data_IF_669280618893
#
_entry.id   IF_669280618893
#
_cell.length_a   1.000
_cell.length_b   1.000
_cell.length_c   1.000
_cell.angle_alpha   90.00
_cell.angle_beta   90.00
_cell.angle_gamma   90.00
#
_symmetry.space_group_name_H-M   'P 1'
#
loop_
_entity.id
_entity.type
_entity.pdbx_description
1 polymer ?
#
# COMPACT_ATOMS: atom_id res chain seq x y z
N UNK A 1 -4.95 29.23 27.91
CA UNK A 1 -5.25 28.41 26.92
C UNK A 1 -6.45 26.86 27.40
N UNK A 2 -6.93 26.34 26.90
CA UNK A 2 -7.85 25.53 27.36
C UNK A 2 -6.81 24.12 27.89
N UNK A 3 -6.99 23.80 29.22
CA UNK A 3 -6.69 22.19 29.75
C UNK A 3 -7.05 20.78 29.06
N UNK A 4 -7.77 21.44 28.21
CA UNK A 4 -8.39 19.88 27.78
C UNK A 4 -7.35 19.37 26.31
N UNK A 5 -7.78 17.50 26.23
CA UNK A 5 -7.10 16.92 25.02
C UNK A 5 -7.91 17.65 24.19
N UNK A 6 -7.34 18.24 22.85
CA UNK A 6 -8.43 17.99 22.02
C UNK A 6 -7.88 17.21 20.42
N UNK A 7 -8.57 16.67 19.61
CA UNK A 7 -7.87 16.19 18.40
C UNK A 7 -7.91 16.95 17.11
N UNK A 8 -6.44 17.02 16.73
CA UNK A 8 -6.22 18.19 16.00
C UNK A 8 -6.34 18.16 14.73
N UNK A 9 -6.47 16.29 14.43
CA UNK A 9 -6.25 15.98 13.10
C UNK A 9 -6.64 14.88 13.17
N UNK A 10 -6.76 14.29 11.74
CA UNK A 10 -6.98 12.88 11.79
C UNK A 10 -6.83 12.47 10.41
N UNK A 11 -6.13 11.28 9.83
CA UNK A 11 -5.70 11.04 8.33
C UNK A 11 -6.16 9.85 8.26
N UNK A 12 -6.35 9.21 6.92
CA UNK A 12 -6.77 7.72 6.55
C UNK A 12 -6.23 7.56 5.18
N UNK A 13 -5.54 6.52 5.22
CA UNK A 13 -5.42 6.30 3.74
C UNK A 13 -5.78 4.65 3.49
N UNK A 14 -5.82 4.71 1.93
CA UNK A 14 -6.05 3.36 1.26
C UNK A 14 -5.13 3.42 0.16
N UNK A 15 -4.42 1.67 0.41
CA UNK A 15 -4.02 1.01 -0.59
C UNK A 15 -4.51 0.57 -1.91
N UNK A 16 -4.62 0.79 -3.15
CA UNK A 16 -5.19 -0.39 -4.39
C UNK A 16 -4.01 -1.15 -4.42
N UNK A 17 -4.30 -1.86 -3.53
CA UNK A 17 -3.05 -3.44 -3.58
C UNK A 17 -4.06 -4.76 -4.75
N UNK A 18 -3.70 -4.53 -5.98
CA UNK A 18 -4.92 -6.09 -6.43
C UNK A 18 -4.23 -6.74 -6.80
N UNK A 19 -2.70 -7.03 -7.13
CA UNK A 19 -1.55 -7.97 -6.89
C UNK A 19 -1.58 -8.69 -5.77
N UNK A 20 -1.04 -7.74 -4.38
CA UNK A 20 -1.33 -8.49 -3.13
C UNK A 20 -2.61 -9.20 -3.11
N UNK A 21 -3.70 -9.03 -3.28
CA UNK A 21 -5.24 -9.78 -2.85
C UNK A 21 -4.69 -11.23 -3.05
N UNK A 22 -3.84 -11.08 -5.01
CA UNK A 22 -3.87 -12.44 -5.90
C UNK A 22 -2.71 -13.64 -5.42
N UNK A 23 -1.73 -12.90 -4.66
CA UNK A 23 -0.09 -13.67 -4.65
C UNK A 23 -0.27 -13.84 -3.10
N UNK A 24 -0.81 -12.63 -2.45
CA UNK A 24 -0.61 -12.82 -0.99
C UNK A 24 -1.75 -13.04 0.36
N UNK A 25 -3.13 -13.41 -0.10
CA UNK A 25 -3.57 -12.57 0.11
C UNK A 25 -4.12 -14.93 1.12
N UNK A 26 -4.38 -14.77 2.20
CA UNK A 26 -4.08 -16.50 2.62
C UNK A 26 -5.46 -17.43 2.06
N UNK A 27 -6.62 -16.78 1.53
CA UNK A 27 -7.31 -17.56 0.37
C UNK A 27 -7.26 -18.21 -0.60
N UNK A 28 -5.97 -17.25 -1.54
CA UNK A 28 -5.59 -17.37 -2.47
C UNK A 28 -4.23 -17.93 -2.27
N UNK A 29 -3.18 -18.24 -1.46
CA UNK A 29 -2.54 -18.79 -1.20
C UNK A 29 -2.54 -20.19 -0.93
N UNK A 30 -4.15 -20.23 0.03
CA UNK A 30 -4.35 -21.85 0.60
C UNK A 30 -4.97 -22.66 -0.79
N UNK A 31 -5.76 -21.70 -1.41
CA UNK A 31 -6.47 -22.43 -2.61
C UNK A 31 -5.37 -22.91 -3.59
N UNK A 32 -4.30 -22.19 -4.04
CA UNK A 32 -3.47 -22.60 -4.91
C UNK A 32 -2.30 -23.56 -4.34
N UNK A 33 -2.04 -23.43 -2.87
CA UNK A 33 -1.12 -24.85 -2.65
C UNK A 33 -2.27 -26.09 -2.74
N UNK A 34 -3.60 -25.93 -2.77
CA UNK A 34 -4.86 -27.28 -2.25
C UNK A 34 -5.31 -27.49 -3.66
N UNK A 35 -5.74 -26.48 -4.87
CA UNK A 35 -6.09 -26.61 -6.01
C UNK A 35 -5.52 -25.63 -6.94
N UNK A 36 -4.22 -25.79 -7.35
CA UNK A 36 -3.63 -24.56 -8.35
C UNK A 36 -4.36 -24.63 -9.76
N UNK A 37 -4.72 -25.38 -9.96
CA UNK A 37 -5.58 -24.62 -11.22
C UNK A 37 -7.34 -24.50 -11.17
N UNK A 38 -7.89 -24.08 -9.90
CA UNK A 38 -9.25 -24.09 -9.70
C UNK A 38 -10.09 -22.84 -10.94
N UNK A 39 -11.05 -23.03 -11.09
CA UNK A 39 -11.83 -21.93 -11.39
C UNK A 39 -12.17 -20.77 -10.74
N UNK A 40 -11.64 -20.32 -9.09
CA UNK A 40 -11.74 -19.47 -8.58
C UNK A 40 -10.53 -18.47 -8.90
N UNK A 41 -9.19 -19.27 -8.78
CA UNK A 41 -8.03 -18.60 -9.34
C UNK A 41 -8.13 -17.97 -10.72
N UNK A 42 -8.36 -19.01 -11.47
CA UNK A 42 -8.40 -18.53 -12.76
C UNK A 42 -9.00 -17.48 -13.05
N UNK A 43 -10.72 -17.11 -12.32
CA UNK A 43 -11.38 -15.89 -12.45
C UNK A 43 -11.23 -15.05 -11.55
N UNK A 44 -10.91 -15.00 -10.55
CA UNK A 44 -9.95 -13.74 -9.79
C UNK A 44 -9.27 -12.61 -10.21
N UNK A 45 -8.37 -12.89 -11.61
CA UNK A 45 -8.35 -11.14 -12.01
C UNK A 45 -9.56 -10.24 -12.94
N UNK A 46 -10.33 -11.27 -13.17
CA UNK A 46 -11.51 -10.55 -14.00
C UNK A 46 -12.41 -9.90 -12.80
N UNK A 47 -12.36 -9.87 -11.45
CA UNK A 47 -13.06 -9.67 -10.41
C UNK A 47 -12.59 -8.53 -9.53
N UNK A 48 -11.46 -8.14 -9.75
CA UNK A 48 -10.84 -7.16 -9.30
C UNK A 48 -11.01 -5.97 -10.24
N UNK A 49 -11.24 -4.92 -8.84
CA UNK A 49 -11.20 -3.17 -9.35
C UNK A 49 -9.75 -2.66 -9.86
N UNK A 50 -10.38 -1.94 -11.37
CA UNK A 50 -9.09 -0.92 -11.78
C UNK A 50 -9.00 -0.05 -10.26
N UNK A 51 -8.09 0.63 -10.37
CA UNK A 51 -7.69 1.90 -10.11
C UNK A 51 -8.63 2.97 -10.08
N UNK A 52 -9.18 3.05 -10.88
CA UNK A 52 -10.07 4.42 -11.36
C UNK A 52 -11.60 3.93 -10.28
N UNK A 53 -11.79 2.53 -11.17
CA UNK A 53 -13.07 2.04 -9.83
C UNK A 53 -12.77 2.00 -8.12
N UNK A 54 -11.64 2.19 -7.90
CA UNK A 54 -11.57 1.98 -6.37
C UNK A 54 -11.59 3.70 -6.05
N UNK A 55 -10.88 4.33 -6.60
CA UNK A 55 -11.16 5.78 -6.61
C UNK A 55 -12.54 6.46 -6.84
N UNK A 56 -13.36 6.16 -8.09
CA UNK A 56 -14.59 6.65 -7.86
C UNK A 56 -15.48 6.28 -6.98
N UNK A 57 -15.51 4.88 -6.56
CA UNK A 57 -15.65 4.31 -5.37
C UNK A 57 -16.52 5.09 -4.16
N UNK A 58 -18.12 5.53 -3.99
CA UNK A 58 -18.28 6.75 -2.97
C UNK A 58 -18.32 6.14 -1.84
N UNK A 59 -18.19 4.88 -1.11
CA UNK A 59 -17.20 5.05 0.39
C UNK A 59 -16.16 5.32 0.59
N UNK A 60 -15.31 4.50 -0.30
CA UNK A 60 -13.64 5.36 -0.35
C UNK A 60 -13.35 7.02 -0.56
N UNK A 61 -14.28 7.56 -1.14
CA UNK A 61 -14.71 9.19 -1.14
C UNK A 61 -14.42 9.19 -0.01
N UNK A 62 -15.79 8.85 0.60
CA UNK A 62 -16.22 9.39 2.12
C UNK A 62 -14.79 9.04 3.29
N UNK A 63 -14.08 7.97 2.77
CA UNK A 63 -13.04 7.42 3.75
C UNK A 63 -12.08 8.75 3.91
N UNK A 64 -11.65 8.60 2.75
CA UNK A 64 -10.29 10.02 2.40
C UNK A 64 -11.33 11.59 2.40
N UNK A 65 -11.93 11.66 2.93
CA UNK A 65 -12.88 13.02 3.59
C UNK A 65 -13.11 13.77 2.37
N UNK A 66 -13.10 13.28 1.24
CA UNK A 66 -13.75 14.37 -0.36
C UNK A 66 -15.07 14.41 -0.75
N UNK A 67 -16.16 13.21 0.26
CA UNK A 67 -17.46 13.18 0.91
C UNK A 67 -17.55 13.15 2.06
N UNK A 68 -18.59 13.53 2.56
CA UNK A 68 -18.99 12.89 3.99
C UNK A 68 -20.59 11.87 3.90
N UNK A 69 -20.66 11.06 4.78
CA UNK A 69 -21.15 10.30 5.54
C UNK A 69 -22.87 10.46 4.87
N UNK A 70 -22.87 11.52 5.10
CA UNK A 70 -24.72 11.75 4.54
C UNK A 70 -25.26 11.90 3.09
N UNK A 71 -23.71 12.20 2.16
CA UNK A 71 -23.67 12.45 0.76
C UNK A 71 -24.11 10.80 0.30
N UNK A 72 -23.81 9.91 0.99
CA UNK A 72 -24.18 8.38 0.60
C UNK A 72 -25.60 8.16 0.97
N UNK A 73 -26.19 8.95 0.97
CA UNK A 73 -28.09 8.71 1.13
C UNK A 73 -28.70 8.98 -0.38
N UNK A 74 -27.58 9.61 -0.95
CA UNK A 74 -27.80 10.23 -2.61
C UNK A 74 -27.44 9.24 -3.35
N UNK A 75 -26.59 8.07 -2.88
CA UNK A 75 -26.84 6.94 -3.60
C UNK A 75 -27.40 5.72 -3.41
N UNK A 76 -28.28 4.95 -4.26
CA UNK A 76 -29.28 3.88 -4.41
C UNK A 76 -28.28 2.52 -4.01
N UNK A 77 -28.89 2.04 -2.68
CA UNK A 77 -27.94 0.69 -3.06
C UNK A 77 -28.42 -0.39 -3.50
N UNK A 78 -27.46 -1.62 -3.59
CA UNK A 78 -26.18 -1.04 -3.08
C UNK A 78 -25.31 0.03 -4.23
N UNK A 79 -24.09 -0.17 -3.30
CA UNK A 79 -23.11 0.85 -4.29
C UNK A 79 -21.71 0.48 -4.95
N UNK A 80 -21.79 -1.02 -4.74
CA UNK A 80 -20.58 -1.10 -5.77
C UNK A 80 -20.51 -1.08 -7.34
N UNK A 81 -21.58 -0.47 -7.52
CA UNK A 81 -22.03 0.01 -9.17
C UNK A 81 -21.93 1.47 -9.11
N UNK A 82 -21.99 2.33 -8.26
CA UNK A 82 -22.12 3.26 -8.21
C UNK A 82 -20.38 4.65 -8.16
N UNK A 83 -20.51 5.66 -8.99
CA UNK A 83 -19.55 6.23 -9.53
C UNK A 83 -19.66 7.55 -8.58
N UNK A 84 -18.43 8.11 -8.36
CA UNK A 84 -18.47 9.69 -8.00
C UNK A 84 -17.82 10.58 -8.88
N UNK A 85 -18.20 11.45 -9.73
CA UNK A 85 -17.85 11.54 -11.11
C UNK A 85 -17.20 12.83 -11.11
N UNK A 86 -15.78 12.72 -11.68
CA UNK A 86 -14.47 13.82 -11.19
C UNK A 86 -13.87 13.22 -9.86
N UNK A 87 -13.74 12.47 -9.30
CA UNK A 87 -13.03 11.38 -8.00
C UNK A 87 -11.87 12.16 -8.22
N UNK A 88 -11.20 11.87 -6.95
CA UNK A 88 -10.02 11.90 -6.77
C UNK A 88 -9.18 10.97 -6.02
N UNK A 89 -8.17 10.78 -6.15
CA UNK A 89 -7.34 9.72 -4.97
C UNK A 89 -7.24 10.31 -3.84
N UNK A 90 -6.50 12.12 -4.14
CA UNK A 90 -6.39 12.74 -2.84
C UNK A 90 -7.71 13.28 -2.37
N UNK A 91 -7.97 13.54 -0.92
CA UNK A 91 -8.66 13.95 -0.16
C UNK A 91 -8.35 14.73 1.48
N UNK A 92 -9.22 15.25 2.08
CA UNK A 92 -9.23 16.12 2.90
C UNK A 92 -8.80 14.81 4.39
N UNK A 93 -8.76 14.02 4.30
CA UNK A 93 -8.43 13.17 5.42
C UNK A 93 -6.91 11.83 4.74
N UNK A 94 -6.64 11.86 3.95
CA UNK A 94 -5.88 11.18 3.24
C UNK A 94 -5.71 10.95 1.61
N UNK A 95 -5.34 9.55 0.94
CA UNK A 95 -5.33 9.46 -0.26
C UNK A 95 -5.59 8.03 -0.41
N UNK A 96 -5.85 7.27 -1.75
CA UNK A 96 -5.75 5.87 -2.48
C UNK A 96 -4.71 5.99 -3.34
N UNK A 97 -3.40 5.41 -2.67
CA UNK A 97 -2.65 5.39 -3.40
C UNK A 97 -2.21 4.04 -4.51
N UNK A 98 -2.42 4.11 -5.00
CA UNK A 98 -1.99 2.65 -6.46
C UNK A 98 -0.90 2.38 -6.06
N UNK A 99 -0.82 0.58 -6.78
CA UNK A 99 0.35 -0.79 -5.91
C UNK A 99 1.92 0.39 -6.66
N UNK A 100 1.48 0.67 -7.54
CA UNK A 100 3.13 0.84 -8.12
C UNK A 100 3.65 1.84 -7.35
N UNK A 101 3.24 3.48 -6.85
CA UNK A 101 3.70 4.18 -6.28
C UNK A 101 3.89 2.88 -4.50
N UNK A 102 3.02 2.64 -4.36
CA UNK A 102 2.81 1.58 -2.37
C UNK A 102 4.52 1.03 -2.53
N UNK A 103 4.53 0.51 -4.06
CA UNK A 103 6.05 -0.24 -4.37
C UNK A 103 7.28 0.25 -3.71
N UNK A 104 7.16 1.11 -4.46
CA UNK A 104 8.06 2.40 -4.09
C UNK A 104 8.11 2.87 -2.64
N UNK A 105 7.08 3.41 -2.18
CA UNK A 105 7.47 3.82 -1.03
C UNK A 105 7.71 2.59 0.07
N UNK A 106 7.35 1.52 0.30
CA UNK A 106 7.58 -0.44 0.36
C UNK A 106 9.32 -0.02 0.47
N UNK A 107 9.71 0.18 -0.37
CA UNK A 107 11.73 0.21 -1.11
C UNK A 107 11.66 1.56 0.00
N UNK A 108 11.33 2.37 -0.12
CA UNK A 108 11.76 3.96 0.61
C UNK A 108 11.63 3.22 2.47
N UNK A 109 10.71 3.20 2.78
CA UNK A 109 10.92 2.15 4.16
C UNK A 109 11.09 1.62 4.44
N UNK A 110 12.41 0.43 4.35
CA UNK A 110 12.87 -0.37 3.98
C UNK A 110 14.31 0.23 4.96
N UNK A 111 14.71 -0.22 5.43
CA UNK A 111 15.69 0.17 6.42
C UNK A 111 16.87 -0.58 6.47
N UNK A 112 16.52 -2.04 6.40
CA UNK A 112 17.36 -3.64 6.38
C UNK A 112 17.59 -3.95 4.82
N UNK A 113 17.45 -3.66 3.98
CA UNK A 113 17.79 -3.76 2.11
C UNK A 113 17.24 -5.06 2.22
N UNK A 114 15.56 -5.07 2.35
CA UNK A 114 15.36 -6.48 2.02
C UNK A 114 13.95 -6.09 0.85
N UNK A 115 13.82 -5.30 0.78
CA UNK A 115 12.99 -4.88 -0.92
C UNK A 115 13.60 -4.75 -2.06
N UNK A 116 13.88 -5.62 -3.17
CA UNK A 116 14.43 -5.76 -4.36
C UNK A 116 13.31 -5.18 -5.21
N UNK A 117 13.80 -4.25 -6.27
CA UNK A 117 12.66 -3.98 -7.47
C UNK A 117 13.51 -3.68 -8.86
N UNK A 118 12.68 -3.96 -9.70
CA UNK A 118 13.21 -3.78 -11.26
C UNK A 118 13.51 -2.61 -10.88
N UNK A 119 14.41 -2.22 -12.03
CA UNK A 119 15.09 -0.97 -12.87
C UNK A 119 14.21 -0.37 -13.28
N UNK A 120 13.94 -0.75 -14.37
CA UNK A 120 13.01 -0.41 -14.87
C UNK A 120 11.57 0.24 -14.55
N UNK A 121 11.18 -0.64 -13.39
CA UNK A 121 10.52 -0.42 -12.77
C UNK A 121 10.35 0.83 -12.27
N UNK A 122 11.77 0.80 -11.18
CA UNK A 122 12.02 2.10 -10.35
C UNK A 122 11.72 3.08 -11.38
N UNK A 123 12.51 3.24 -12.32
CA UNK A 123 12.30 4.53 -13.26
C UNK A 123 11.19 5.38 -13.59
N UNK A 124 10.48 4.12 -13.64
CA UNK A 124 8.67 4.49 -13.75
C UNK A 124 8.39 5.31 -13.24
N UNK A 125 8.35 4.30 -11.50
CA UNK A 125 7.19 5.14 -10.45
C UNK A 125 7.95 6.14 -9.85
N UNK A 126 9.68 6.21 -10.15
CA UNK A 126 10.65 7.45 -9.34
C UNK A 126 9.81 9.21 -10.00
N UNK A 127 9.05 8.87 -11.18
CA UNK A 127 8.65 9.90 -11.60
C UNK A 127 7.32 10.24 -11.08
N UNK A 128 6.38 9.39 -10.89
CA UNK A 128 4.81 9.57 -10.14
C UNK A 128 5.23 9.60 -8.79
N UNK A 129 6.43 9.40 -7.68
CA UNK A 129 6.44 9.38 -6.82
C UNK A 129 7.18 10.83 -6.03
N UNK A 130 7.66 11.67 -7.53
CA UNK A 130 8.45 12.88 -7.44
C UNK A 130 7.63 14.08 -7.80
N UNK A 131 5.57 13.56 -8.36
CA UNK A 131 4.74 14.26 -8.39
C UNK A 131 4.07 14.39 -7.16
N UNK A 132 3.93 13.28 -5.93
CA UNK A 132 3.21 13.00 -4.92
C UNK A 132 3.57 14.20 -4.35
N UNK A 133 2.64 14.73 -3.57
CA UNK A 133 2.27 16.44 -2.57
C UNK A 133 3.48 15.77 -1.05
N UNK A 134 3.31 14.51 -0.88
CA UNK A 134 4.19 14.57 0.55
C UNK A 134 5.74 13.48 0.36
N UNK A 135 6.12 13.71 -1.03
CA UNK A 135 7.07 12.43 -0.90
C UNK A 135 8.11 13.71 -1.41
N UNK A 136 8.71 14.61 -0.29
CA UNK A 136 9.95 15.59 -0.41
C UNK A 136 11.15 14.46 -1.12
N UNK A 137 12.02 15.61 -0.99
CA UNK A 137 13.25 15.38 -1.70
C UNK A 137 14.06 14.04 -0.62
N UNK A 138 14.29 14.51 0.47
CA UNK A 138 14.72 13.62 1.64
C UNK A 138 14.12 11.67 1.59
N UNK A 139 12.33 11.63 1.63
CA UNK A 139 12.07 10.75 1.13
C UNK A 139 12.41 9.69 -0.42
N UNK A 140 12.43 10.78 -1.18
CA UNK A 140 12.66 10.10 -3.12
C UNK A 140 14.13 9.67 -3.00
N UNK A 141 14.94 10.03 -1.85
CA UNK A 141 16.36 10.14 -1.64
C UNK A 141 16.91 8.70 -1.33
N UNK A 142 15.79 7.97 -0.37
CA UNK A 142 15.80 6.26 -0.19
C UNK A 142 15.48 5.57 -1.28
N UNK A 143 14.75 6.14 -2.45
CA UNK A 143 14.10 5.44 -3.55
C UNK A 143 15.31 4.72 -4.27
N UNK A 144 15.63 3.32 -4.22
CA UNK A 144 17.43 3.00 -4.68
C UNK A 144 16.87 2.56 -6.09
N UNK A 145 18.04 2.42 -6.81
CA UNK A 145 18.09 2.26 -8.71
C UNK A 145 17.00 0.89 -8.57
N UNK A 146 16.73 0.09 -8.05
CA UNK A 146 16.48 -1.17 -8.72
C UNK A 146 17.59 -1.90 -8.70
N UNK A 147 17.46 -3.28 -9.10
CA UNK A 147 18.56 -4.29 -9.43
C UNK A 147 17.92 -5.04 -11.02
N UNK A 148 18.89 -5.89 -12.03
CA UNK A 148 18.47 -6.42 -13.07
C UNK A 148 17.12 -7.48 -13.12
N UNK A 149 16.55 -7.70 -13.49
CA UNK A 149 15.19 -8.58 -13.93
C UNK A 149 15.98 -9.89 -13.61
N UNK A 150 17.21 -10.11 -14.75
CA UNK A 150 17.43 -11.20 -13.94
C UNK A 150 17.46 -12.19 -12.71
N UNK A 151 17.79 -10.83 -11.78
CA UNK A 151 18.72 -10.94 -10.06
C UNK A 151 16.93 -11.09 -9.19
N UNK A 152 15.81 -10.54 -10.30
CA UNK A 152 14.76 -10.98 -9.39
C UNK A 152 13.90 -12.47 -9.63
N UNK A 153 14.20 -12.72 -11.12
CA UNK A 153 13.52 -14.14 -11.07
C UNK A 153 14.29 -15.42 -10.49
N UNK A 154 15.56 -15.09 -10.32
CA UNK A 154 16.42 -15.74 -9.26
C UNK A 154 15.88 -16.13 -8.27
N UNK A 155 16.12 -14.74 -7.40
CA UNK A 155 15.60 -14.83 -5.84
C UNK A 155 14.22 -15.34 -5.81
N UNK A 156 12.80 -15.10 -6.40
CA UNK A 156 12.13 -15.18 -6.74
C UNK A 156 11.65 -17.08 -6.89
N UNK A 157 12.88 -17.85 -7.81
CA UNK A 157 12.24 -18.99 -8.04
C UNK A 157 13.73 -20.23 -7.37
N UNK A 158 14.39 -19.72 -6.78
CA UNK A 158 15.94 -20.08 -6.37
C UNK A 158 16.24 -19.75 -4.52
N UNK A 159 15.64 -18.43 -4.49
CA UNK A 159 16.23 -18.26 -2.88
C UNK A 159 15.17 -17.68 -1.89
N UNK A 160 13.96 -18.35 -2.64
CA UNK A 160 12.78 -18.55 -0.99
C UNK A 160 12.61 -16.96 -0.94
N UNK A 161 12.46 -16.33 -1.68
CA UNK A 161 12.24 -14.94 -1.91
C UNK A 161 10.69 -14.83 -1.69
N UNK A 162 10.12 -13.47 -1.39
CA UNK A 162 8.66 -13.40 -1.57
C UNK A 162 8.30 -12.44 -3.03
N UNK A 163 8.09 -13.08 -4.11
CA UNK A 163 7.64 -12.31 -5.44
C UNK A 163 6.82 -11.20 -5.20
N UNK A 164 6.98 -9.85 -5.79
CA UNK A 164 6.46 -8.97 -5.49
C UNK A 164 5.81 -8.78 -7.25
N UNK A 165 4.45 -8.20 -7.38
CA UNK A 165 3.99 -8.50 -9.01
C UNK A 165 3.14 -7.06 -8.72
N UNK A 166 3.14 -6.64 -10.46
CA UNK A 166 2.62 -5.46 -10.27
C UNK A 166 1.98 -5.69 -11.30
N UNK A 167 0.01 -5.24 -12.13
CA UNK A 167 -0.06 -5.87 -13.14
C UNK A 167 -0.43 -7.55 -13.81
N UNK A 168 0.29 -8.40 -12.61
CA UNK A 168 0.92 -9.95 -12.63
C UNK A 168 2.08 -9.64 -13.22
N UNK A 169 3.00 -8.86 -13.21
CA UNK A 169 4.06 -8.80 -13.85
C UNK A 169 5.38 -8.87 -12.73
N UNK A 170 6.26 -9.38 -12.69
CA UNK A 170 6.93 -9.58 -11.83
C UNK A 170 7.76 -8.65 -12.05
N UNK A 171 7.84 -7.55 -10.92
CA UNK A 171 8.50 -6.33 -10.87
C UNK A 171 9.43 -6.22 -9.49
N UNK A 172 9.50 -7.19 -8.35
CA UNK A 172 10.55 -7.06 -7.20
C UNK A 172 10.35 -8.62 -6.65
N UNK A 173 11.34 -8.47 -5.84
CA UNK A 173 11.03 -9.62 -4.43
C UNK A 173 11.03 -8.49 -2.88
N UNK A 174 10.88 -9.63 -1.67
CA UNK A 174 11.11 -9.04 -0.43
C UNK A 174 12.08 -10.54 -0.02
N UNK A 175 13.25 -10.20 0.41
CA UNK A 175 14.14 -11.23 0.99
C UNK A 175 13.96 -11.90 2.38
N UNK A 176 14.42 -13.03 2.92
CA UNK A 176 13.71 -13.05 3.82
C UNK A 176 15.54 -12.80 4.97
N UNK A 177 14.82 -12.32 6.00
CA UNK A 177 15.85 -12.14 6.89
C UNK A 177 16.39 -13.55 8.13
N UNK A 178 15.82 -14.59 8.07
CA UNK A 178 16.46 -15.57 8.42
C UNK A 178 16.21 -16.91 7.70
N UNK A 179 17.15 -17.85 7.83
CA UNK A 179 16.56 -19.21 7.26
C UNK A 179 16.18 -19.64 7.89
N UNK A 180 15.83 -19.83 9.46
CA UNK A 180 14.89 -20.68 9.78
C UNK A 180 13.77 -20.47 10.79
N UNK A 181 13.87 -18.93 11.25
CA UNK A 181 13.05 -18.30 12.14
C UNK A 181 11.72 -18.02 11.41
N UNK A 182 10.20 -18.68 11.88
CA UNK A 182 9.73 -18.49 11.27
C UNK A 182 8.83 -16.73 11.04
N UNK A 183 8.96 -16.08 11.99
CA UNK A 183 9.18 -14.59 12.31
C UNK A 183 10.29 -14.06 11.43
N UNK A 184 10.49 -14.40 10.57
CA UNK A 184 11.33 -13.77 9.73
C UNK A 184 11.62 -14.59 8.19
N UNK A 185 9.95 -15.37 7.86
CA UNK A 185 10.42 -15.52 6.36
C UNK A 185 10.02 -14.48 5.50
N UNK A 186 10.10 -14.40 4.55
CA UNK A 186 9.54 -13.71 3.17
C UNK A 186 8.28 -12.89 3.21
N UNK A 187 7.30 -13.42 3.46
CA UNK A 187 6.15 -13.55 3.72
C UNK A 187 5.81 -12.61 4.88
N UNK A 188 5.97 -13.00 6.03
CA UNK A 188 6.22 -12.18 7.27
C UNK A 188 6.73 -10.68 7.30
N UNK A 189 8.15 -10.96 6.16
CA UNK A 189 8.74 -9.62 6.33
C UNK A 189 7.87 -8.89 5.61
N UNK A 190 7.31 -9.50 4.23
CA UNK A 190 6.43 -8.34 3.29
C UNK A 190 5.13 -7.76 3.99
N UNK A 191 4.38 -8.49 4.99
CA UNK A 191 3.85 -8.27 5.93
C UNK A 191 3.78 -6.91 6.82
N UNK A 192 4.96 -7.01 7.33
CA UNK A 192 5.70 -6.12 8.38
C UNK A 192 6.09 -4.70 7.72
N UNK A 193 6.79 -4.86 6.31
CA UNK A 193 6.54 -3.46 5.10
C UNK A 193 5.80 -3.06 5.18
N UNK A 194 4.56 -3.98 4.69
CA UNK A 194 3.20 -3.28 3.79
C UNK A 194 2.30 -2.54 5.49
N UNK A 195 2.21 -3.00 6.39
CA UNK A 195 2.37 -2.31 7.54
C UNK A 195 3.23 -1.12 7.49
N UNK A 196 4.43 -1.42 8.08
CA UNK A 196 5.04 -0.05 8.03
C UNK A 196 5.21 1.11 7.24
N UNK A 197 4.83 0.92 5.92
CA UNK A 197 5.05 1.80 4.60
C UNK A 197 3.42 2.21 4.87
N UNK A 198 2.26 1.68 5.41
CA UNK A 198 0.82 2.47 5.26
C UNK A 198 0.89 3.14 6.36
N UNK A 199 1.08 2.70 7.34
CA UNK A 199 1.57 3.67 8.95
C UNK A 199 2.33 4.75 8.21
N UNK A 200 3.55 4.30 7.30
CA UNK A 200 4.21 6.01 7.35
C UNK A 200 3.60 6.81 6.23
N UNK A 201 2.58 6.63 5.27
CA UNK A 201 1.98 6.99 4.52
C UNK A 201 0.50 7.82 5.50
N UNK A 202 -0.06 7.39 5.97
CA UNK A 202 -0.88 7.76 7.70
C UNK A 202 -0.10 8.67 8.06
N UNK A 203 0.92 9.08 8.43
CA UNK A 203 1.46 9.59 9.52
C UNK A 203 1.99 10.95 8.21
N UNK A 204 2.67 10.61 7.44
CA UNK A 204 2.83 11.94 6.52
C UNK A 204 1.63 13.06 5.93
N UNK A 205 0.38 12.01 6.04
CA UNK A 205 -0.62 12.88 5.70
C UNK A 205 -1.12 13.69 7.22
N UNK A 206 -1.12 13.10 8.52
CA UNK A 206 -1.77 13.69 9.69
C UNK A 206 -0.52 14.29 9.61
N UNK A 207 0.49 14.52 9.32
CA UNK A 207 1.86 15.31 9.69
C UNK A 207 1.34 16.78 9.20
N UNK A 208 1.16 16.82 7.46
CA UNK A 208 0.46 17.83 6.31
C UNK A 208 -0.93 18.44 7.18
N UNK A 209 -1.89 17.41 7.56
CA UNK A 209 -3.00 17.92 8.20
C UNK A 209 -3.16 18.46 9.43
N UNK A 210 -2.02 18.46 10.00
CA UNK A 210 -2.18 19.34 11.55
C UNK A 210 -1.74 20.28 11.91
N UNK A 211 -0.99 20.81 10.37
CA UNK A 211 0.31 21.63 10.61
C UNK A 211 1.58 21.47 11.50
N UNK A 212 1.26 20.66 12.43
CA UNK A 212 2.28 20.59 13.58
C UNK A 212 3.45 19.87 13.02
N UNK A 213 4.91 21.07 13.27
CA UNK A 213 6.29 20.23 12.70
C UNK A 213 6.20 18.80 13.67
N UNK A 214 7.21 17.82 12.74
CA UNK A 214 7.38 16.30 12.89
C UNK A 214 8.08 17.08 14.86
N UNK A 215 9.06 17.25 14.72
CA UNK A 215 9.51 17.66 15.77
C UNK A 215 9.68 18.30 17.25
N UNK A 216 8.11 18.72 16.84
CA UNK A 216 7.38 19.30 17.93
C UNK A 216 6.09 18.17 18.42
N UNK A 217 6.68 16.94 18.27
CA UNK A 217 5.74 15.64 18.55
C UNK A 217 6.44 15.28 19.89
N UNK A 218 5.95 15.19 21.09
CA UNK A 218 7.06 14.29 22.09
C UNK A 218 6.99 13.15 22.54
N UNK A 219 5.60 12.70 22.07
CA UNK A 219 5.24 11.40 22.35
C UNK A 219 4.34 10.33 21.43
N UNK A 220 4.49 10.01 21.07
CA UNK A 220 3.39 8.68 19.91
C UNK A 220 2.88 7.81 21.45
N UNK A 221 1.59 7.66 21.04
CA UNK A 221 0.59 6.46 21.12
C UNK A 221 0.42 5.84 20.43
N UNK A 222 0.38 4.38 20.75
CA UNK A 222 0.35 3.41 19.83
C UNK A 222 -0.76 2.57 20.30
N UNK A 223 -2.18 2.37 19.58
CA UNK A 223 -3.34 1.34 20.15
C UNK A 223 -3.56 0.93 18.59
N UNK A 224 -2.56 0.13 18.32
CA UNK A 224 -2.66 -0.87 17.05
C UNK A 224 -3.30 -2.06 17.50
N UNK A 225 -4.61 -2.26 16.67
CA UNK A 225 -5.01 -3.94 17.26
C UNK A 225 -4.45 -4.39 15.80
N UNK A 226 -3.40 -5.71 15.99
CA UNK A 226 -3.08 -6.30 14.96
C UNK A 226 -3.82 -7.57 14.85
N UNK A 227 -4.90 -7.47 13.65
CA UNK A 227 -5.79 -8.56 13.21
C UNK A 227 -4.94 -8.91 12.49
N UNK A 228 -4.07 -9.95 13.11
CA UNK A 228 -3.71 -11.67 12.73
C UNK A 228 -4.70 -12.42 11.97
#
# INVERSE_FOLDING_TARGET
>A
MSRNAVIKASSYILVHGPDFVIHNGTTQTTERIVNPNSEYLAALPGHIRSFESAVSYPPNQVYIGNLVPEDLRNYEIPWYDKEVPGAKRFGKLGEIMPQDEFLGLMQICDVFDLVFLDKEFVNAIRGKLSEHPLMDETLLGRLKEGVEHSEIVKFAEEEHAEPLYHNGKLVGYVKRAHDIDAALTAHVILENLVYKATGVLTLLHLINNSGIAREDVDYVIDCSEEAC
#
